data_IF_421643605682
#
_entry.id   IF_421643605682
#
_cell.length_a   1.000
_cell.length_b   1.000
_cell.length_c   1.000
_cell.angle_alpha   90.00
_cell.angle_beta   90.00
_cell.angle_gamma   90.00
#
_symmetry.space_group_name_H-M   'P 1'
#
loop_
_entity.id
_entity.type
_entity.pdbx_description
1 polymer ?
#
# COMPACT_ATOMS: atom_id res chain seq x y z
N UNK A 1 -5.37 -2.10 7.80
CA UNK A 1 -4.77 -2.35 7.20
C UNK A 1 -3.12 -2.66 7.68
N UNK A 2 -3.71 -3.80 8.89
CA UNK A 2 -2.48 -4.14 9.16
C UNK A 2 -1.70 -5.22 9.12
N UNK A 3 -2.58 -6.14 8.24
CA UNK A 3 -2.00 -6.81 7.15
C UNK A 3 -0.74 -6.23 6.29
N UNK A 4 -1.11 -5.69 5.44
CA UNK A 4 -0.63 -5.04 4.59
C UNK A 4 0.98 -4.77 5.14
N UNK A 5 0.59 -3.70 6.11
CA UNK A 5 1.92 -3.37 6.64
C UNK A 5 2.97 -4.17 7.50
N UNK A 6 2.47 -5.55 7.99
CA UNK A 6 3.18 -6.63 8.24
C UNK A 6 3.57 -7.62 6.83
N UNK A 7 3.28 -7.47 5.83
CA UNK A 7 3.46 -8.14 4.70
C UNK A 7 4.69 -7.25 3.94
N UNK A 8 4.72 -5.78 4.14
CA UNK A 8 5.22 -4.83 3.51
C UNK A 8 6.30 -5.07 4.30
N UNK A 9 6.38 -5.06 5.82
CA UNK A 9 7.57 -4.71 6.46
C UNK A 9 7.59 -3.42 6.85
N UNK A 10 6.55 -2.50 6.86
CA UNK A 10 6.56 -0.91 7.52
C UNK A 10 5.62 -1.08 8.10
N UNK A 11 5.19 0.18 8.74
CA UNK A 11 3.92 0.53 10.06
C UNK A 11 2.69 0.93 9.53
N UNK A 12 1.74 0.46 9.85
CA UNK A 12 -0.16 0.66 9.33
C UNK A 12 0.56 2.20 8.72
N UNK A 13 0.93 2.97 10.11
CA UNK A 13 0.90 4.30 9.15
C UNK A 13 1.67 4.58 8.23
N UNK A 14 2.65 4.11 7.71
CA UNK A 14 3.11 4.35 6.54
C UNK A 14 2.47 3.81 5.28
N UNK A 15 1.74 2.60 5.18
CA UNK A 15 0.63 2.41 4.60
C UNK A 15 -0.46 3.00 3.97
N UNK A 16 -1.07 3.77 5.58
CA UNK A 16 -1.69 4.88 5.18
C UNK A 16 -1.40 6.32 4.01
N UNK A 17 -0.11 6.65 4.56
CA UNK A 17 0.21 7.45 4.17
C UNK A 17 1.03 7.26 2.55
N UNK A 18 1.37 6.19 2.15
CA UNK A 18 1.63 5.48 0.96
C UNK A 18 -0.02 5.46 0.17
N UNK A 19 -0.69 5.52 0.59
CA UNK A 19 -2.00 5.13 -0.18
C UNK A 19 -3.02 6.47 -0.19
N UNK A 20 -2.19 7.49 0.18
CA UNK A 20 -3.03 8.78 0.21
C UNK A 20 -1.78 9.70 -0.93
N UNK A 21 -2.41 10.45 -1.84
CA UNK A 21 -1.95 11.40 -2.24
C UNK A 21 -0.86 12.39 -2.52
N UNK A 22 -1.05 12.99 -1.04
CA UNK A 22 -0.42 13.57 -0.29
C UNK A 22 0.53 12.66 -0.11
N UNK A 23 0.79 11.44 0.76
CA UNK A 23 1.38 10.75 1.29
C UNK A 23 3.58 11.07 1.00
N UNK A 24 4.08 11.13 1.96
CA UNK A 24 5.17 11.08 1.21
C UNK A 24 5.92 9.94 1.67
N UNK A 25 6.26 9.00 0.86
CA UNK A 25 6.73 7.93 1.05
C UNK A 25 7.56 7.94 -0.43
N UNK A 26 8.82 6.80 0.33
CA UNK A 26 9.90 7.08 -1.02
C UNK A 26 9.45 5.69 -1.98
N UNK A 27 9.10 6.17 -3.68
CA UNK A 27 8.91 4.95 -4.72
C UNK A 27 8.94 3.58 -4.46
N UNK A 28 10.24 3.32 -3.42
CA UNK A 28 10.67 1.85 -3.04
C UNK A 28 9.44 1.21 -1.78
N UNK A 29 9.20 2.16 -1.16
CA UNK A 29 8.33 1.56 -0.03
C UNK A 29 6.92 1.55 -0.83
N UNK A 30 6.49 2.86 -1.74
CA UNK A 30 5.17 2.57 -2.32
C UNK A 30 4.83 1.14 -2.99
N UNK A 31 5.90 0.80 -3.73
CA UNK A 31 5.89 -0.34 -4.80
C UNK A 31 5.61 -1.73 -3.86
N UNK A 32 6.56 -1.75 -2.69
CA UNK A 32 6.43 -2.74 -1.63
C UNK A 32 5.30 -3.05 -1.18
N UNK A 33 4.14 -1.77 -0.60
CA UNK A 33 3.36 -1.65 -0.14
C UNK A 33 1.84 -2.33 -1.29
N UNK A 34 2.30 -1.83 -2.87
CA UNK A 34 1.63 -2.22 -3.15
C UNK A 34 1.55 -3.75 -3.78
N UNK A 35 2.64 -4.28 -4.10
CA UNK A 35 2.86 -5.58 -4.16
C UNK A 35 2.44 -6.33 -2.72
N UNK A 36 2.46 -5.76 -1.45
CA UNK A 36 1.33 -6.68 -0.45
C UNK A 36 0.19 -6.60 -0.31
N UNK A 37 -0.37 -5.41 -0.97
CA UNK A 37 -2.04 -5.48 -1.36
C UNK A 37 -2.10 -6.31 -2.42
N UNK A 38 -1.41 -6.33 -3.56
CA UNK A 38 -1.79 -7.46 -3.96
C UNK A 38 -2.16 -8.92 -4.15
N UNK A 39 -0.99 -8.94 -3.08
CA UNK A 39 -0.64 -10.48 -2.44
C UNK A 39 -1.78 -10.59 -1.30
N UNK A 40 -1.96 -10.09 -0.85
CA UNK A 40 -3.35 -10.35 0.03
C UNK A 40 -4.79 -10.46 -0.35
N UNK A 41 -4.45 -9.49 -1.63
CA UNK A 41 -6.03 -9.87 -2.59
C UNK A 41 -6.80 -8.56 -2.40
N UNK A 42 -6.31 -7.63 -1.20
CA UNK A 42 -7.31 -6.60 -1.42
C UNK A 42 -6.74 -5.64 -2.93
N UNK A 43 -8.78 -5.32 -2.72
CA UNK A 43 -8.47 -4.14 -3.95
C UNK A 43 -9.03 -2.96 -3.74
N UNK A 44 -7.58 -2.16 -4.54
CA UNK A 44 -7.73 -0.86 -4.39
C UNK A 44 -8.61 -0.37 -5.28
N UNK A 45 -9.83 0.09 -4.95
CA UNK A 45 -10.45 0.54 -6.17
C UNK A 45 -10.02 1.61 -7.10
N UNK A 46 -9.89 1.09 -7.82
CA UNK A 46 -8.85 2.20 -8.74
C UNK A 46 -9.82 2.10 -10.27
N UNK A 47 -10.35 1.73 -10.02
CA UNK A 47 -10.82 1.90 -11.22
C UNK A 47 -10.78 1.57 -11.61
N UNK A 48 -10.22 0.80 -12.00
CA UNK A 48 -10.25 0.00 -12.41
C UNK A 48 -10.59 0.40 -13.78
N UNK A 49 -11.17 0.71 -14.02
CA UNK A 49 -11.53 0.77 -15.12
C UNK A 49 -10.95 0.13 -16.23
N UNK A 50 -10.57 -0.41 -16.28
CA UNK A 50 -10.31 -0.78 -16.78
C UNK A 50 -10.81 -1.64 -17.26
#
# INVERSE_FOLDING_TARGET
MLDVARRAGVSAMTVSRALKKDGRVSDATRERILAAVNELGYVLDQSAGS
#
